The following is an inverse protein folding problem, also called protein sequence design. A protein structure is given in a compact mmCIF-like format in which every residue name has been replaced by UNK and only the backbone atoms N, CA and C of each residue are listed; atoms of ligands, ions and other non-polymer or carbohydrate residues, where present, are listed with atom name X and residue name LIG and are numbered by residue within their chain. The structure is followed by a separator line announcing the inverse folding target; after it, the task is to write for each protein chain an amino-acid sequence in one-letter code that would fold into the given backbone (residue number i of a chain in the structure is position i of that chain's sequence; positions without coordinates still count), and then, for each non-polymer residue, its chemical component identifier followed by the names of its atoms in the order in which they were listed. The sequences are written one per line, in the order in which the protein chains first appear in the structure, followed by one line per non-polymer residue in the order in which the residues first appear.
data_IF_234702689944
#
_entry.id   IF_234702689944
#
_cell.length_a   1.000
_cell.length_b   1.000
_cell.length_c   1.000
_cell.angle_alpha   90.00
_cell.angle_beta   90.00
_cell.angle_gamma   90.00
#
_symmetry.space_group_name_H-M   'P 1'
#
loop_
_entity.id
_entity.type
_entity.pdbx_description
1 polymer ?
#
# COMPACT_ATOMS: atom_id res chain seq x y z
N UNK A 1 -21.11 -46.06 -15.33
CA UNK A 1 -19.70 -44.76 -14.82
C UNK A 1 -18.94 -45.46 -14.23
N UNK A 2 -17.35 -44.97 -15.49
CA UNK A 2 -15.86 -45.25 -14.85
C UNK A 2 -15.74 -44.47 -13.44
N UNK A 3 -15.56 -45.40 -12.58
CA UNK A 3 -14.82 -45.65 -11.66
C UNK A 3 -13.38 -44.78 -11.79
N UNK A 4 -13.03 -43.63 -11.29
CA UNK A 4 -12.00 -43.29 -10.79
C UNK A 4 -11.65 -43.20 -9.68
N UNK A 5 -10.55 -44.55 -9.70
CA UNK A 5 -9.73 -44.73 -8.39
C UNK A 5 -8.68 -43.95 -8.53
N UNK A 6 -9.06 -43.24 -7.63
CA UNK A 6 -7.93 -42.32 -7.15
C UNK A 6 -6.71 -42.53 -5.97
N UNK A 7 -6.07 -44.04 -6.15
CA UNK A 7 -5.17 -44.41 -5.50
C UNK A 7 -3.87 -44.29 -6.54
N UNK A 8 -4.10 -44.15 -7.74
CA UNK A 8 -2.92 -44.03 -8.50
C UNK A 8 -2.07 -42.44 -8.70
N UNK A 9 -2.94 -41.40 -8.45
CA UNK A 9 -2.45 -39.83 -8.50
C UNK A 9 -1.70 -39.21 -7.12
N UNK A 10 -1.89 -40.28 -6.07
CA UNK A 10 -0.85 -39.61 -4.87
C UNK A 10 0.06 -40.21 -4.52
N UNK A 11 0.66 -41.56 -5.55
CA UNK A 11 1.69 -41.97 -5.49
C UNK A 11 2.98 -40.96 -6.27
N UNK A 12 2.64 -39.99 -7.21
CA UNK A 12 3.48 -38.44 -7.47
C UNK A 12 3.83 -38.20 -6.32
N UNK A 13 3.04 -37.79 -5.22
CA UNK A 13 3.56 -36.92 -4.29
C UNK A 13 4.76 -37.63 -3.17
N UNK A 14 4.78 -39.33 -3.24
CA UNK A 14 5.42 -39.52 -2.09
C UNK A 14 6.96 -40.06 -2.72
N UNK A 15 6.70 -39.40 -3.67
CA UNK A 15 8.53 -40.07 -4.79
C UNK A 15 9.43 -38.55 -4.26
N UNK A 16 9.47 -37.93 -3.60
CA UNK A 16 10.15 -36.22 -3.48
C UNK A 16 10.86 -36.78 -1.95
N UNK A 17 10.69 -37.74 -0.96
CA UNK A 17 11.38 -38.52 0.11
C UNK A 17 11.85 -40.14 0.56
N UNK A 18 12.49 -40.31 -0.76
CA UNK A 18 12.65 -41.17 -0.29
C UNK A 18 14.16 -41.59 -2.00
N UNK A 19 15.38 -41.24 -1.47
CA UNK A 19 16.61 -41.74 -1.53
C UNK A 19 16.57 -41.95 -3.29
N UNK A 20 17.25 -40.96 -3.58
CA UNK A 20 18.30 -40.53 -4.85
C UNK A 20 19.47 -40.09 -3.79
N UNK A 21 20.51 -40.39 -4.46
CA UNK A 21 21.96 -40.05 -3.71
C UNK A 21 21.99 -38.15 -3.84
N UNK A 22 22.05 -38.06 -2.29
CA UNK A 22 21.97 -36.48 -2.12
C UNK A 22 22.99 -35.17 -3.00
N UNK A 23 22.67 -35.62 -3.96
CA UNK A 23 22.83 -33.76 -4.68
C UNK A 23 21.82 -33.43 -3.47
N UNK A 24 22.87 -32.52 -2.88
CA UNK A 24 22.65 -31.00 -3.09
C UNK A 24 21.67 -30.24 -3.64
N UNK A 25 20.34 -30.46 -4.04
CA UNK A 25 20.29 -28.88 -4.30
C UNK A 25 20.74 -27.71 -3.76
N UNK A 26 21.76 -27.39 -4.33
CA UNK A 26 22.17 -26.10 -3.22
C UNK A 26 20.39 -25.25 -3.04
N UNK A 27 20.32 -25.37 -1.61
CA UNK A 27 19.24 -24.38 -1.34
C UNK A 27 19.87 -23.43 -2.05
N UNK A 28 19.29 -21.97 -3.26
CA UNK A 28 19.69 -21.18 -3.35
C UNK A 28 19.51 -20.14 -2.23
N UNK A 29 20.53 -20.45 -1.82
CA UNK A 29 20.62 -18.96 -0.32
C UNK A 29 20.05 -17.73 -1.23
N UNK A 30 18.87 -17.41 -1.39
CA UNK A 30 18.29 -16.12 -1.72
C UNK A 30 18.99 -14.81 -1.21
N UNK A 31 20.34 -14.42 -1.73
CA UNK A 31 21.06 -13.41 -1.40
C UNK A 31 20.27 -11.96 -1.48
N UNK A 32 19.65 -11.82 -0.03
CA UNK A 32 18.96 -10.34 0.35
C UNK A 32 19.64 -9.21 -0.03
N UNK A 33 18.97 -8.79 -0.81
CA UNK A 33 19.62 -7.88 -1.10
C UNK A 33 19.22 -6.19 -0.75
N UNK A 34 17.95 -6.72 -0.10
CA UNK A 34 17.16 -5.10 0.97
C UNK A 34 17.81 -5.19 2.70
N UNK A 35 18.33 -4.13 2.84
CA UNK A 35 19.00 -3.83 4.43
C UNK A 35 17.85 -3.07 5.20
N UNK A 36 18.37 -3.43 6.34
CA UNK A 36 16.94 -2.03 7.40
C UNK A 36 17.70 -1.05 6.77
N UNK A 37 18.83 -0.49 6.66
CA UNK A 37 18.98 0.56 6.14
C UNK A 37 18.41 1.37 4.72
N UNK A 38 17.81 0.75 3.98
CA UNK A 38 17.34 1.02 2.98
C UNK A 38 15.50 1.57 3.25
N UNK A 39 15.58 0.93 4.34
CA UNK A 39 13.82 1.78 5.13
C UNK A 39 13.61 2.48 6.25
N UNK A 40 13.03 3.59 5.42
CA UNK A 40 12.96 4.48 6.81
C UNK A 40 11.41 5.18 7.17
N UNK A 41 10.57 4.42 8.08
CA UNK A 41 9.54 5.04 9.15
C UNK A 41 9.32 6.37 8.82
N UNK A 42 9.01 7.19 8.58
CA UNK A 42 8.28 8.67 8.61
C UNK A 42 7.25 8.89 8.61
N UNK A 43 6.75 9.43 9.24
CA UNK A 43 5.26 10.27 9.13
C UNK A 43 4.90 10.91 8.12
N UNK A 44 3.94 10.49 7.40
CA UNK A 44 3.58 11.46 6.04
C UNK A 44 2.46 12.86 5.99
N UNK A 45 1.50 12.03 5.91
CA UNK A 45 0.12 13.56 6.11
C UNK A 45 -0.44 12.96 7.03
N UNK A 46 -1.47 13.72 7.52
CA UNK A 46 -2.71 13.97 8.84
C UNK A 46 -3.99 14.32 8.21
N UNK A 47 -4.41 12.83 8.06
CA UNK A 47 -5.64 12.87 7.69
C UNK A 47 -7.08 13.46 8.47
N UNK A 48 -8.38 14.12 8.00
CA UNK A 48 -9.28 14.26 8.86
C UNK A 48 -9.25 15.81 9.36
N UNK A 49 -10.20 16.29 9.90
CA UNK A 49 -10.20 17.48 11.15
C UNK A 49 -9.11 17.91 12.21
N UNK A 50 -9.30 19.19 12.64
CA UNK A 50 -7.97 19.67 13.38
C UNK A 50 -8.89 19.61 14.48
N UNK A 51 -8.53 18.47 15.77
CA UNK A 51 -8.67 18.50 16.65
C UNK A 51 -8.57 20.26 17.46
N UNK A 52 -9.90 20.22 18.46
CA UNK A 52 -10.33 21.64 19.05
C UNK A 52 -10.03 22.76 18.24
N UNK A 53 -11.10 22.97 17.05
CA UNK A 53 -10.48 24.23 16.42
C UNK A 53 -10.96 25.39 17.49
N UNK A 54 -10.53 26.32 16.85
CA UNK A 54 -10.94 27.42 17.80
C UNK A 54 -10.74 28.57 16.82
N UNK A 55 -10.07 28.71 15.75
CA UNK A 55 -10.24 30.02 14.71
C UNK A 55 -10.49 29.46 13.28
N UNK A 56 -11.29 30.37 12.41
CA UNK A 56 -11.36 29.93 10.57
C UNK A 56 -11.38 30.89 10.14
N UNK A 57 -10.84 30.91 9.10
CA UNK A 57 -10.86 32.04 7.73
C UNK A 57 -10.70 31.81 6.55
N UNK A 58 -11.54 32.40 5.31
CA UNK A 58 -11.34 31.70 3.97
C UNK A 58 -11.25 32.81 3.12
N UNK A 59 -10.51 32.73 2.16
CA UNK A 59 -10.22 33.71 1.27
C UNK A 59 -11.40 33.09 0.15
N UNK A 60 -11.75 33.96 -0.57
CA UNK A 60 -12.87 34.06 -1.70
C UNK A 60 -11.94 33.98 -3.29
N UNK A 61 -11.00 34.31 -3.32
CA UNK A 61 -10.10 34.62 -4.86
C UNK A 61 -9.67 33.39 -4.93
N UNK A 62 -8.90 32.93 -3.80
CA UNK A 62 -7.84 32.10 -4.23
C UNK A 62 -8.85 30.30 -3.79
N UNK A 63 -9.51 30.65 -3.38
CA UNK A 63 -10.95 29.64 -2.52
C UNK A 63 -9.96 28.41 -1.83
N UNK A 64 -9.52 29.16 -0.71
CA UNK A 64 -8.82 28.39 0.70
C UNK A 64 -9.79 28.70 1.51
N UNK A 65 -9.49 27.32 2.64
CA UNK A 65 -9.76 27.15 3.96
C UNK A 65 -8.89 27.21 4.78
N UNK A 66 -8.78 28.26 5.62
CA UNK A 66 -7.80 28.02 6.53
C UNK A 66 -8.75 27.50 7.76
N UNK A 67 -8.26 27.20 8.77
CA UNK A 67 -8.89 26.30 10.05
C UNK A 67 -7.68 26.34 11.23
N UNK A 68 -7.76 27.06 12.07
CA UNK A 68 -6.52 27.25 13.25
C UNK A 68 -7.01 26.10 14.77
N UNK A 69 -6.21 25.75 15.86
CA UNK A 69 -6.52 24.92 16.45
C UNK A 69 -6.10 25.40 17.80
N UNK A 70 -6.43 24.91 19.20
CA UNK A 70 -6.18 25.71 20.77
C UNK A 70 -4.72 25.26 20.55
N UNK A 71 -3.78 24.45 19.77
CA UNK A 71 -2.53 23.87 19.77
C UNK A 71 -1.83 25.32 19.32
N UNK A 72 -2.35 25.78 18.24
CA UNK A 72 -2.03 27.11 17.60
C UNK A 72 -1.34 26.33 16.33
N UNK A 73 -1.63 25.09 15.79
CA UNK A 73 -1.85 24.67 14.39
C UNK A 73 -2.21 25.26 13.53
N UNK A 74 -1.78 25.65 11.91
CA UNK A 74 -3.17 26.09 10.90
C UNK A 74 -3.34 24.81 9.98
N UNK A 75 -4.22 24.84 9.80
CA UNK A 75 -4.09 23.76 8.66
C UNK A 75 -5.10 24.53 7.39
N UNK A 76 -4.39 24.10 6.15
CA UNK A 76 -5.07 24.75 4.89
C UNK A 76 -5.70 24.17 4.02
N UNK A 77 -7.12 24.31 3.47
CA UNK A 77 -7.53 23.65 2.76
C UNK A 77 -7.91 23.68 1.58
N UNK A 78 -7.48 23.24 0.10
CA UNK A 78 -7.52 23.96 -1.03
C UNK A 78 -8.53 22.97 -1.63
N UNK A 79 -9.35 24.40 -2.25
CA UNK A 79 -10.35 23.76 -3.50
C UNK A 79 -10.17 23.50 -4.54
N UNK A 80 -9.59 21.73 -4.68
CA UNK A 80 -9.14 22.20 -6.03
C UNK A 80 -10.13 21.90 -6.88
N UNK A 81 -10.01 22.67 -8.04
CA UNK A 81 -11.29 22.37 -9.66
C UNK A 81 -10.86 21.24 -10.36
N UNK A 82 -10.89 19.85 -9.70
CA UNK A 82 -10.81 19.06 -10.80
C UNK A 82 -12.20 19.02 -11.30
N UNK A 83 -11.72 19.15 -12.90
CA UNK A 83 -12.99 18.86 -14.10
C UNK A 83 -13.93 20.08 -13.98
N UNK A 84 -13.67 21.00 -14.85
CA UNK A 84 -14.54 21.37 -15.71
C UNK A 84 -13.78 22.27 -17.33
N UNK A 85 -12.67 21.20 -17.51
CA UNK A 85 -11.77 21.22 -18.92
C UNK A 85 -12.21 20.91 -19.66
N UNK A 86 -13.19 19.69 -19.79
CA UNK A 86 -13.09 18.32 -20.86
C UNK A 86 -14.10 18.56 -21.83
N UNK A 87 -15.12 19.71 -21.86
CA UNK A 87 -15.76 19.95 -22.85
C UNK A 87 -15.84 21.31 -23.68
N UNK A 88 -14.36 21.62 -24.30
CA UNK A 88 -14.24 22.76 -24.90
C UNK A 88 -12.91 21.76 -26.22
N UNK A 89 -13.64 20.57 -26.75
CA UNK A 89 -12.78 20.38 -28.13
C UNK A 89 -13.89 20.63 -28.99
N UNK A 90 -13.48 21.15 -30.66
CA UNK A 90 -14.37 21.32 -31.13
C UNK A 90 -15.13 19.67 -31.89
#
# INVERSE_FOLDING_TARGET
MKKFTFKGVLDGFRSSSVQLPQQMRPEQDIQETLKAEHFCVKKTFRHGFPNQPTALAYDPVQKLLAVGDKAGSLRMYPFLNVIQKENQTN
#
